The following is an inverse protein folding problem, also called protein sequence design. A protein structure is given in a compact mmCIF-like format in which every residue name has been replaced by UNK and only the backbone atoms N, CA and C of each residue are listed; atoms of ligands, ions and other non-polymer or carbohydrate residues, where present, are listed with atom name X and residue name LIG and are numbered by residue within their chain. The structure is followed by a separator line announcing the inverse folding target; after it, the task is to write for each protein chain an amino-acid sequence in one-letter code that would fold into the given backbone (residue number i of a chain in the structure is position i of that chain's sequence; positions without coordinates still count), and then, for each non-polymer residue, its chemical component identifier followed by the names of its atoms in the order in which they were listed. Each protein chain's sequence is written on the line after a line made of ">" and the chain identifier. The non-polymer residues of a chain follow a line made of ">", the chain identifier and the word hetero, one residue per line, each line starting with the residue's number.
data_IF_295591128779
#
_entry.id   IF_295591128779
#
_cell.length_a   1.000
_cell.length_b   1.000
_cell.length_c   1.000
_cell.angle_alpha   90.00
_cell.angle_beta   90.00
_cell.angle_gamma   90.00
#
_symmetry.space_group_name_H-M   'P 1'
#
loop_
_entity.id
_entity.type
_entity.pdbx_description
1 polymer ?
#
# COMPACT_ATOMS: atom_id res chain seq x y z
N UNK A 1 -4.37 27.72 67.02
CA UNK A 1 -4.92 27.45 65.97
C UNK A 1 -4.03 26.64 65.23
N UNK A 2 -3.96 25.67 64.89
CA UNK A 2 -2.94 24.48 64.74
C UNK A 2 -3.07 24.12 62.69
N UNK A 3 -1.69 25.46 62.25
CA UNK A 3 -1.37 24.69 60.56
C UNK A 3 -1.61 23.60 60.35
N UNK A 4 -2.15 22.70 59.29
CA UNK A 4 -2.00 21.09 58.32
C UNK A 4 -2.55 21.62 57.34
N UNK A 5 -1.33 21.89 56.37
CA UNK A 5 -1.80 22.06 54.95
C UNK A 5 -0.93 20.58 54.06
N UNK A 6 -1.81 19.32 54.31
CA UNK A 6 -0.48 18.01 53.85
C UNK A 6 -0.74 18.68 52.22
N UNK A 7 0.38 18.72 51.74
CA UNK A 7 0.70 18.61 49.89
C UNK A 7 0.80 17.33 49.61
N UNK A 8 -0.14 16.83 49.15
CA UNK A 8 -0.70 15.52 48.42
C UNK A 8 0.39 15.61 46.57
N UNK A 9 1.45 15.36 46.76
CA UNK A 9 2.11 15.46 45.28
C UNK A 9 0.97 13.99 44.77
N UNK A 10 0.57 14.45 43.97
CA UNK A 10 -0.13 13.69 42.67
C UNK A 10 0.80 13.56 41.34
N UNK A 11 1.73 12.55 41.45
CA UNK A 11 2.71 12.32 40.67
C UNK A 11 1.86 11.42 39.29
N UNK A 12 1.23 12.47 38.65
CA UNK A 12 1.03 11.81 37.09
C UNK A 12 1.77 11.38 36.52
N UNK A 13 2.50 10.16 36.81
CA UNK A 13 2.68 9.26 35.51
C UNK A 13 2.16 8.69 34.54
N UNK A 14 2.70 10.00 33.66
CA UNK A 14 1.85 9.52 32.01
C UNK A 14 2.49 8.15 31.66
N UNK A 15 1.85 7.44 31.87
CA UNK A 15 2.56 6.15 31.41
C UNK A 15 2.16 6.44 29.35
N UNK A 16 3.19 7.07 28.93
CA UNK A 16 3.34 6.95 27.15
C UNK A 16 3.32 5.40 26.93
N UNK A 17 1.98 5.11 26.72
CA UNK A 17 1.32 3.90 26.14
C UNK A 17 1.92 3.91 24.58
N UNK A 18 3.05 3.28 24.20
CA UNK A 18 3.56 3.04 22.95
C UNK A 18 2.63 2.12 22.44
N UNK A 19 1.94 2.78 20.96
CA UNK A 19 0.78 2.04 20.87
C UNK A 19 1.68 0.96 19.81
N UNK A 20 1.61 -0.25 19.84
CA UNK A 20 2.51 -1.41 19.10
C UNK A 20 2.02 -0.85 17.22
N UNK A 21 2.82 -0.50 17.07
CA UNK A 21 2.30 -0.43 15.16
C UNK A 21 2.46 -1.72 14.99
N UNK A 22 0.86 -2.22 14.70
CA UNK A 22 0.45 -3.81 14.40
C UNK A 22 1.64 -3.83 12.75
N UNK A 23 2.48 -3.67 12.54
CA UNK A 23 2.62 -3.72 10.72
C UNK A 23 2.76 -5.68 10.75
N UNK A 24 2.10 -5.92 10.08
CA UNK A 24 1.03 -7.37 9.51
C UNK A 24 2.59 -7.90 9.40
N UNK A 25 2.67 -9.07 10.23
CA UNK A 25 3.83 -10.64 10.04
C UNK A 25 3.40 -11.02 8.76
N UNK A 26 3.28 -10.63 8.00
CA UNK A 26 2.97 -11.33 6.41
C UNK A 26 4.63 -12.43 5.87
N UNK A 27 4.21 -13.45 6.40
CA UNK A 27 5.28 -14.85 6.03
C UNK A 27 5.17 -14.16 4.16
N UNK A 28 6.49 -14.81 4.39
CA UNK A 28 7.09 -14.69 2.09
C UNK A 28 6.98 -15.71 1.95
N UNK A 29 5.90 -15.48 1.05
CA UNK A 29 5.41 -16.84 0.01
C UNK A 29 6.97 -17.69 -0.73
N UNK A 30 6.57 -18.65 -1.45
CA UNK A 30 7.48 -19.12 -2.07
C UNK A 30 8.02 -18.96 -3.31
N UNK A 31 7.41 -17.98 -3.73
CA UNK A 31 8.04 -16.61 -5.29
C UNK A 31 8.85 -15.63 -4.59
N UNK A 32 8.15 -14.87 -3.42
CA UNK A 32 9.36 -14.36 -2.54
C UNK A 32 10.44 -15.08 -1.87
N UNK A 33 10.02 -16.44 -1.67
CA UNK A 33 11.81 -17.15 -0.96
C UNK A 33 11.90 -17.38 -2.16
N UNK A 34 11.55 -17.73 -3.29
CA UNK A 34 12.85 -17.76 -5.10
C UNK A 34 13.26 -17.04 -5.27
N UNK A 35 12.44 -15.72 -5.18
CA UNK A 35 13.17 -14.42 -5.31
C UNK A 35 14.48 -13.68 -4.71
N UNK A 36 14.31 -14.52 -2.99
CA UNK A 36 15.24 -14.19 -1.77
C UNK A 36 16.46 -14.82 -2.19
N UNK A 37 16.09 -16.26 -2.20
CA UNK A 37 17.38 -17.21 -2.93
C UNK A 37 17.87 -16.81 -4.02
N UNK A 38 17.66 -16.04 -5.10
CA UNK A 38 18.25 -15.73 -6.32
C UNK A 38 18.96 -14.67 -5.88
N UNK A 39 18.70 -13.76 -5.15
CA UNK A 39 19.10 -12.15 -5.17
C UNK A 39 19.22 -12.14 -3.45
N UNK A 40 20.33 -13.16 -2.79
CA UNK A 40 20.62 -13.10 -1.15
C UNK A 40 21.31 -12.37 -1.03
N UNK A 41 22.20 -11.01 -1.64
CA UNK A 41 23.09 -10.03 -1.25
C UNK A 41 22.44 -9.38 -0.78
N UNK A 42 20.65 -9.04 -1.70
CA UNK A 42 20.08 -7.69 -1.57
C UNK A 42 18.86 -7.94 -0.79
N UNK A 43 18.46 -9.38 -0.42
CA UNK A 43 17.01 -9.92 0.35
C UNK A 43 17.12 -9.37 1.70
N UNK A 44 17.81 -9.26 2.07
CA UNK A 44 17.56 -8.24 3.32
C UNK A 44 17.83 -6.88 3.18
N UNK A 45 17.95 -6.05 2.05
CA UNK A 45 17.97 -4.82 2.12
C UNK A 45 16.41 -4.67 1.67
N UNK A 46 15.84 -5.81 1.05
CA UNK A 46 14.28 -5.54 -0.18
C UNK A 46 13.08 -5.77 1.59
N UNK A 47 13.76 -6.72 2.24
CA UNK A 47 12.99 -7.21 3.72
C UNK A 47 13.06 -5.70 4.73
N UNK A 48 13.81 -5.25 4.84
CA UNK A 48 13.99 -3.14 5.29
C UNK A 48 12.72 -2.65 4.49
N UNK A 49 13.10 -3.15 3.45
CA UNK A 49 12.73 -1.91 2.68
C UNK A 49 10.86 -1.99 2.59
N UNK A 50 10.45 -2.80 2.79
CA UNK A 50 9.63 -3.81 2.62
C UNK A 50 8.62 -3.55 3.46
N UNK A 51 9.10 -3.10 4.90
CA UNK A 51 8.62 -2.96 6.33
C UNK A 51 8.60 -1.43 6.35
N UNK A 52 9.68 -0.48 5.65
CA UNK A 52 9.54 0.72 6.18
C UNK A 52 8.17 1.18 5.17
N UNK A 53 8.01 0.64 3.75
CA UNK A 53 7.33 0.88 2.97
C UNK A 53 5.49 0.81 3.49
N UNK A 54 5.41 -0.67 4.21
CA UNK A 54 4.26 -0.66 5.65
C UNK A 54 4.14 0.45 6.40
N UNK A 55 4.79 0.53 7.06
CA UNK A 55 5.08 1.28 7.98
C UNK A 55 5.09 3.05 7.83
N UNK A 56 5.68 3.32 6.83
CA UNK A 56 5.44 4.83 6.13
C UNK A 56 3.94 4.95 5.47
N UNK A 57 3.27 4.10 4.86
CA UNK A 57 1.65 3.69 4.64
C UNK A 57 1.06 4.28 5.70
N UNK A 58 1.04 3.21 6.61
CA UNK A 58 0.53 3.41 8.24
C UNK A 58 0.32 4.86 8.57
N UNK A 59 1.53 5.46 8.60
CA UNK A 59 1.65 7.09 9.35
C UNK A 59 0.97 7.79 8.32
N UNK A 60 0.97 7.88 6.92
CA UNK A 60 0.35 8.50 6.24
C UNK A 60 -1.46 8.40 6.32
N UNK A 61 -1.77 6.97 6.15
CA UNK A 61 -3.31 6.86 6.83
C UNK A 61 -3.52 7.54 8.15
N UNK A 62 -2.62 7.35 9.31
CA UNK A 62 -2.86 7.76 10.68
C UNK A 62 -3.16 9.42 10.32
N UNK A 63 -2.16 10.18 9.97
CA UNK A 63 -1.91 11.54 9.48
C UNK A 63 -3.10 12.27 8.82
N UNK A 64 -4.17 10.98 7.90
CA UNK A 64 -4.70 11.78 7.22
C UNK A 64 -4.59 12.67 5.98
N UNK A 65 -2.85 12.26 5.56
CA UNK A 65 -2.43 12.76 4.34
C UNK A 65 -3.23 12.36 2.93
N UNK A 66 -3.87 11.49 2.82
CA UNK A 66 -4.02 10.69 1.67
C UNK A 66 -6.06 10.19 2.29
N UNK A 67 -6.29 9.42 1.82
CA UNK A 67 -7.25 8.23 2.09
C UNK A 67 -7.21 7.67 3.23
N UNK A 68 -8.06 6.76 4.15
CA UNK A 68 -8.11 5.83 4.66
C UNK A 68 -8.48 4.20 4.26
N UNK A 69 -8.31 4.11 2.86
CA UNK A 69 -8.58 3.03 1.72
C UNK A 69 -7.31 2.53 1.41
N UNK A 70 -6.76 1.78 2.68
CA UNK A 70 -5.46 0.71 2.36
C UNK A 70 -5.63 -0.49 1.47
N UNK A 71 -6.61 -0.86 0.49
CA UNK A 71 -6.98 -1.73 0.03
C UNK A 71 -7.91 -0.94 -1.35
N UNK A 72 -7.17 -0.64 -2.42
CA UNK A 72 -7.45 -0.09 -3.60
C UNK A 72 -7.67 1.14 -3.48
N UNK A 73 -6.90 2.04 -2.51
CA UNK A 73 -7.44 3.53 -1.96
C UNK A 73 -6.25 4.00 -2.62
N UNK A 74 -6.22 5.71 -2.11
CA UNK A 74 -4.87 6.46 -2.60
C UNK A 74 -3.85 5.64 -1.57
N UNK A 75 -4.15 5.30 -0.45
CA UNK A 75 -2.57 4.65 0.35
C UNK A 75 -2.31 3.58 0.04
N UNK A 76 -3.16 2.78 -0.84
CA UNK A 76 -2.45 1.37 -1.31
C UNK A 76 -1.79 1.80 -2.63
N UNK A 77 -2.37 2.47 -3.53
CA UNK A 77 -1.50 3.28 -4.34
C UNK A 77 -0.18 3.84 -4.12
N UNK A 78 -0.01 4.60 -2.69
CA UNK A 78 0.83 5.13 -2.32
C UNK A 78 2.04 4.11 -1.95
N UNK A 79 1.26 2.91 -1.25
CA UNK A 79 2.19 2.13 -0.61
C UNK A 79 2.92 1.19 -1.42
N UNK A 80 2.37 0.95 -2.36
CA UNK A 80 2.90 0.35 -3.82
C UNK A 80 4.15 1.22 -4.84
N UNK A 81 3.66 2.24 -4.54
CA UNK A 81 4.22 3.50 -5.54
C UNK A 81 5.52 3.72 -4.75
N UNK A 82 5.53 3.64 -3.62
CA UNK A 82 6.88 4.24 -2.66
C UNK A 82 7.60 2.95 -2.29
N UNK A 83 6.92 1.67 -2.06
CA UNK A 83 7.69 0.61 -1.90
C UNK A 83 9.09 0.29 -3.38
N UNK A 84 8.25 0.06 -4.16
CA UNK A 84 8.34 0.08 -5.88
C UNK A 84 9.76 0.92 -5.85
N UNK A 85 9.50 2.04 -5.74
CA UNK A 85 10.58 3.45 -5.83
C UNK A 85 11.73 3.38 -4.73
N UNK A 86 11.40 3.00 -4.14
CA UNK A 86 12.45 2.31 -2.92
C UNK A 86 13.65 1.29 -3.04
N UNK A 87 12.70 0.47 -3.19
CA UNK A 87 13.18 -0.83 -3.86
C UNK A 87 14.38 -0.67 -4.94
N UNK A 88 14.06 0.27 -5.96
CA UNK A 88 14.50 0.71 -7.55
C UNK A 88 16.02 1.31 -6.69
N UNK A 89 15.63 2.20 -6.01
CA UNK A 89 16.52 3.14 -5.69
C UNK A 89 17.87 2.02 -4.90
N UNK A 90 17.23 1.27 -4.09
CA UNK A 90 18.76 0.60 -3.44
C UNK A 90 18.96 -0.60 -4.12
N UNK A 91 18.04 -1.59 -5.02
CA UNK A 91 18.71 -2.72 -5.27
C UNK A 91 18.37 -2.96 -7.08
N UNK A 92 18.04 -1.94 -7.78
CA UNK A 92 17.98 -1.74 -9.38
C UNK A 92 16.94 -2.34 -9.72
N UNK A 93 16.24 -1.80 -10.53
CA UNK A 93 14.36 -2.15 -10.89
C UNK A 93 14.47 -2.95 -11.60
N UNK A 94 15.17 -3.55 -12.06
CA UNK A 94 15.27 -5.52 -12.63
C UNK A 94 15.04 -6.49 -11.27
N UNK A 95 15.70 -6.05 -10.25
CA UNK A 95 15.65 -6.83 -8.98
C UNK A 95 14.15 -6.58 -8.44
N UNK A 96 13.72 -5.13 -8.00
CA UNK A 96 12.76 -4.60 -8.02
C UNK A 96 11.06 -4.98 -8.15
N UNK A 97 11.24 -5.01 -9.80
CA UNK A 97 9.98 -5.38 -10.07
C UNK A 97 9.82 -6.67 -10.40
N UNK A 98 10.50 -7.65 -10.30
CA UNK A 98 10.51 -8.86 -10.20
C UNK A 98 10.43 -9.48 -9.07
N UNK A 99 10.55 -8.62 -7.64
CA UNK A 99 9.91 -8.63 -5.94
C UNK A 99 8.73 -8.69 -6.59
N UNK A 100 8.42 -7.26 -7.14
CA UNK A 100 6.79 -7.08 -7.12
C UNK A 100 5.62 -8.09 -7.64
N UNK A 101 6.51 -8.50 -9.08
CA UNK A 101 5.49 -9.75 -9.42
C UNK A 101 5.77 -10.56 -8.52
N UNK A 102 6.52 -11.10 -7.72
CA UNK A 102 6.30 -12.33 -6.80
C UNK A 102 5.31 -12.28 -6.11
N UNK A 103 5.17 -10.75 -5.59
CA UNK A 103 4.49 -10.72 -4.64
C UNK A 103 2.85 -10.36 -5.21
N UNK A 104 3.10 -10.13 -5.99
CA UNK A 104 1.60 -10.19 -6.80
C UNK A 104 0.93 -11.38 -7.07
N UNK A 105 1.52 -12.54 -7.46
CA UNK A 105 1.84 -14.00 -7.95
C UNK A 105 1.32 -14.53 -6.54
N UNK A 106 1.86 -14.43 -4.95
CA UNK A 106 1.23 -14.56 -3.70
C UNK A 106 -0.50 -14.18 -4.03
N UNK A 107 -0.38 -12.91 -3.96
CA UNK A 107 -1.68 -12.41 -3.64
C UNK A 107 -2.91 -13.31 -4.84
N UNK A 108 -2.44 -13.92 -5.80
CA UNK A 108 -2.93 -14.98 -6.52
C UNK A 108 -3.39 -15.83 -5.87
N UNK A 109 -2.14 -16.40 -5.52
CA UNK A 109 -2.47 -17.74 -4.99
C UNK A 109 -3.47 -18.17 -3.49
N UNK A 110 -2.90 -16.69 -2.47
CA UNK A 110 -4.16 -16.95 -1.90
C UNK A 110 -5.41 -16.18 -2.19
N UNK A 111 -5.44 -16.06 -3.27
CA UNK A 111 -7.19 -15.45 -3.98
C UNK A 111 -7.51 -17.27 -4.25
N UNK A 112 -6.91 -17.63 -4.79
CA UNK A 112 -7.25 -19.36 -5.43
C UNK A 112 -7.50 -20.28 -3.99
N UNK A 113 -6.66 -19.75 -3.47
CA UNK A 113 -6.54 -20.97 -1.77
C UNK A 113 -8.12 -20.12 -1.17
N UNK A 114 -8.92 -18.96 -1.30
CA UNK A 114 -9.75 -18.68 -0.42
C UNK A 114 -8.93 -17.95 0.94
N UNK A 115 -7.75 -17.98 0.57
CA UNK A 115 -7.63 -17.13 2.40
C UNK A 115 -7.72 -15.36 2.05
N UNK A 116 -7.37 -15.04 0.39
CA UNK A 116 -7.88 -13.58 0.44
C UNK A 116 -9.25 -13.41 -0.58
N UNK A 117 -10.47 -12.37 -0.02
CA UNK A 117 -11.04 -12.49 -1.15
C UNK A 117 -10.84 -10.70 -2.63
N UNK A 118 -10.09 -10.43 -1.84
CA UNK A 118 -9.85 -8.55 -2.47
C UNK A 118 -9.06 -8.76 -3.14
N UNK A 119 -8.05 -10.17 -3.42
CA UNK A 119 -7.39 -9.92 -4.53
C UNK A 119 -7.53 -10.34 -5.95
N UNK A 120 -8.54 -9.82 -6.50
CA UNK A 120 -8.97 -10.14 -7.68
C UNK A 120 -8.11 -9.44 -8.96
N UNK A 121 -8.79 -10.21 -9.80
CA UNK A 121 -8.01 -9.52 -11.47
C UNK A 121 -7.43 -7.55 -11.59
N UNK A 122 -8.60 -6.95 -10.84
CA UNK A 122 -8.53 -5.35 -11.13
C UNK A 122 -7.21 -4.64 -9.63
N UNK A 123 -7.78 -5.97 -8.87
CA UNK A 123 -6.70 -5.12 -7.43
C UNK A 123 -5.07 -5.54 -8.04
N UNK A 124 -4.83 -6.75 -8.80
CA UNK A 124 -3.65 -7.14 -8.55
C UNK A 124 -3.24 -6.37 -9.79
N UNK A 125 -4.31 -6.18 -11.19
CA UNK A 125 -3.74 -4.95 -11.89
C UNK A 125 -3.52 -3.70 -11.79
N UNK A 126 -4.27 -2.95 -10.53
CA UNK A 126 -3.76 -1.74 -9.90
C UNK A 126 -2.66 -1.96 -9.49
N UNK A 127 -2.49 -2.89 -8.40
CA UNK A 127 -0.96 -3.37 -8.18
C UNK A 127 -0.08 -3.27 -8.94
N UNK A 128 0.15 -3.73 -10.00
CA UNK A 128 1.16 -4.04 -10.97
C UNK A 128 1.49 -2.44 -11.59
N UNK A 129 0.30 -2.05 -11.94
CA UNK A 129 0.90 -0.79 -12.78
C UNK A 129 1.45 0.71 -11.64
N UNK A 130 0.87 0.41 -10.70
CA UNK A 130 1.50 1.63 -8.97
C UNK A 130 2.89 0.99 -9.30
N UNK A 131 3.26 -0.82 -9.20
CA UNK A 131 4.41 -0.99 -9.20
C UNK A 131 5.47 -0.65 -10.21
N UNK A 132 5.00 -0.26 -11.49
CA UNK A 132 5.77 -0.12 -12.16
C UNK A 132 6.18 1.06 -12.35
N UNK A 133 4.89 2.60 -12.10
CA UNK A 133 5.20 3.85 -11.92
C UNK A 133 6.34 4.18 -11.12
N UNK A 134 6.16 3.52 -10.06
CA UNK A 134 6.83 3.47 -8.43
C UNK A 134 8.21 3.11 -8.90
N UNK A 135 8.58 2.02 -9.80
CA UNK A 135 10.10 1.97 -10.37
C UNK A 135 10.49 2.95 -11.20
N UNK A 136 9.48 3.28 -12.10
CA UNK A 136 10.18 4.33 -12.88
C UNK A 136 10.68 5.45 -11.80
N UNK A 137 9.95 5.96 -11.38
CA UNK A 137 10.19 7.02 -10.00
C UNK A 137 11.46 6.67 -9.35
N UNK A 138 11.64 5.77 -9.41
CA UNK A 138 12.67 5.14 -8.45
C UNK A 138 13.92 4.97 -9.23
N UNK A 139 13.73 5.11 -10.59
CA UNK A 139 14.79 5.23 -11.50
C UNK A 139 15.34 6.83 -11.80
N UNK A 140 14.15 7.56 -11.94
CA UNK A 140 14.16 9.18 -12.47
C UNK A 140 14.76 9.84 -10.99
N UNK A 141 14.20 9.60 -9.92
CA UNK A 141 14.57 10.43 -8.79
C UNK A 141 15.87 9.31 -7.83
N UNK A 142 16.42 8.67 -8.03
CA UNK A 142 17.83 7.62 -7.77
C UNK A 142 18.27 8.25 -6.56
N UNK A 143 18.88 9.65 -6.24
CA UNK A 143 19.58 10.09 -5.39
C UNK A 143 17.99 10.98 -4.33
N UNK A 144 17.44 10.83 -4.78
CA UNK A 144 16.10 11.74 -3.81
C UNK A 144 15.67 11.19 -2.34
N UNK A 145 16.38 12.01 -1.60
CA UNK A 145 16.21 11.57 0.01
C UNK A 145 14.68 11.02 0.51
N UNK A 146 14.26 9.90 1.42
CA UNK A 146 13.06 9.09 1.30
C UNK A 146 11.98 10.13 1.60
N UNK A 147 12.40 11.29 2.31
CA UNK A 147 11.21 12.27 3.18
C UNK A 147 10.67 12.91 1.87
N UNK A 148 11.58 13.32 0.60
CA UNK A 148 11.26 14.27 -0.36
C UNK A 148 10.41 13.06 -1.60
N UNK A 149 11.02 11.58 -1.67
CA UNK A 149 10.28 10.88 -1.76
C UNK A 149 8.88 10.72 -1.50
N UNK A 150 8.25 10.49 -0.54
CA UNK A 150 7.03 10.19 0.07
C UNK A 150 6.46 11.53 -0.34
N UNK A 151 7.04 12.68 -0.29
CA UNK A 151 6.49 14.17 -0.61
C UNK A 151 5.85 14.11 -2.04
N UNK A 152 6.74 13.88 -3.08
CA UNK A 152 6.79 13.55 -4.69
C UNK A 152 5.83 12.40 -4.52
N UNK A 153 5.39 11.37 -4.18
CA UNK A 153 4.55 10.24 -4.71
C UNK A 153 3.83 10.68 -3.86
N UNK A 154 3.14 11.43 -2.80
CA UNK A 154 1.90 11.68 -1.81
C UNK A 154 1.54 12.95 -3.28
N UNK A 155 2.00 13.72 -3.85
CA UNK A 155 1.74 14.30 -4.92
C UNK A 155 1.51 13.68 -6.49
N UNK A 156 2.40 12.76 -6.72
CA UNK A 156 2.12 12.23 -8.35
C UNK A 156 0.35 11.41 -7.69
N UNK A 157 0.08 10.62 -6.22
CA UNK A 157 -1.08 10.42 -6.18
C UNK A 157 -2.04 11.15 -5.71
N UNK A 158 -2.27 12.10 -5.38
CA UNK A 158 -3.32 13.43 -5.67
C UNK A 158 -3.70 14.25 -7.16
N UNK A 159 -2.29 14.26 -7.78
CA UNK A 159 -2.44 14.56 -9.29
C UNK A 159 -3.00 13.62 -9.85
N UNK A 160 -3.23 12.53 -9.77
CA UNK A 160 -4.03 11.34 -10.85
C UNK A 160 -3.45 10.63 -11.78
N UNK A 161 -1.73 10.58 -11.06
CA UNK A 161 -0.99 9.76 -11.79
C UNK A 161 -0.73 8.17 -11.58
N UNK A 162 -1.47 8.36 -10.26
CA UNK A 162 -1.67 6.68 -9.61
C UNK A 162 -3.17 6.34 -10.46
N UNK A 163 -3.15 4.78 -9.93
CA UNK A 163 -4.41 4.14 -10.52
C UNK A 163 -4.85 3.77 -9.02
N UNK A 164 -6.43 3.73 -8.74
CA UNK A 164 -6.85 3.05 -7.97
C UNK A 164 -8.42 2.43 -8.23
N UNK A 165 -8.90 1.83 -7.71
CA UNK A 165 -9.87 0.90 -7.64
C UNK A 165 -11.25 2.17 -7.56
N UNK A 166 -12.44 1.93 -8.35
CA UNK A 166 -13.79 2.70 -8.15
C UNK A 166 -14.54 2.49 -6.93
N UNK A 167 -14.99 3.75 -6.60
CA UNK A 167 -15.41 2.99 -5.33
C UNK A 167 -16.36 4.59 -4.50
N UNK A 168 -17.47 4.27 -4.34
CA UNK A 168 -18.58 5.56 -3.74
C UNK A 168 -17.80 6.19 -2.20
N UNK A 169 -18.50 6.99 -2.04
CA UNK A 169 -18.16 7.80 -0.43
C UNK A 169 -17.78 6.60 0.80
N UNK A 170 -19.11 5.85 0.06
CA UNK A 170 -19.15 4.60 1.19
C UNK A 170 -18.34 3.26 1.32
N UNK A 171 -17.78 3.53 0.27
CA UNK A 171 -16.32 2.24 -0.04
C UNK A 171 -16.72 1.46 -0.67
N UNK A 172 -18.34 1.18 -1.24
CA UNK A 172 -18.49 0.37 -2.26
C UNK A 172 -18.23 0.06 -3.84
N UNK A 173 -17.85 -0.92 -3.86
CA UNK A 173 -17.02 -1.11 -5.58
C UNK A 173 -18.10 -0.70 -6.44
N UNK A 174 -17.30 -0.20 -7.45
CA UNK A 174 -18.82 0.85 -8.85
C UNK A 174 -18.03 -0.27 -10.08
N UNK A 175 -18.93 -0.15 -11.06
CA UNK A 175 -18.51 -0.91 -12.65
C UNK A 175 -18.06 0.87 -13.08
N UNK A 176 -18.10 0.03 -14.40
CA UNK A 176 -17.13 1.02 -15.18
C UNK A 176 -18.54 2.46 -15.48
N UNK A 177 -20.05 2.26 -15.30
CA UNK A 177 -20.84 2.90 -15.60
C UNK A 177 -21.13 3.44 -14.37
N UNK A 178 -20.18 3.36 -13.26
CA UNK A 178 -20.49 4.26 -11.35
C UNK A 178 -21.80 3.23 -10.98
N UNK A 179 -22.20 2.16 -11.50
CA UNK A 179 -23.25 1.56 -10.40
C UNK A 179 -22.26 0.89 -9.24
N UNK A 180 -23.31 0.95 -7.96
CA UNK A 180 -22.53 -0.19 -7.06
C UNK A 180 -22.50 -1.69 -7.54
N UNK A 181 -21.41 -2.37 -7.47
CA UNK A 181 -21.62 -4.14 -7.26
C UNK A 181 -21.65 -4.42 -5.91
N UNK A 182 -22.85 -5.28 -5.86
CA UNK A 182 -22.63 -6.35 -4.29
C UNK A 182 -21.25 -7.20 -4.30
N UNK A 183 -21.47 -7.43 -3.03
CA UNK A 183 -20.03 -8.19 -2.62
C UNK A 183 -20.27 -9.15 -2.91
N UNK A 184 -21.50 -10.17 -3.27
CA UNK A 184 -21.34 -11.53 -3.66
C UNK A 184 -20.67 -11.11 -5.07
N UNK A 185 -20.94 -10.15 -5.70
CA UNK A 185 -21.02 -10.11 -7.73
C UNK A 185 -19.20 -9.86 -7.99
N UNK A 186 -18.45 -9.74 -6.77
CA UNK A 186 -17.08 -9.74 -7.27
C UNK A 186 -15.96 -10.18 -5.89
N UNK A 187 -16.79 -10.43 -4.67
CA UNK A 187 -16.02 -10.52 -3.38
C UNK A 187 -15.63 -12.20 -3.73
N UNK A 188 -14.68 -12.27 -3.62
CA UNK A 188 -14.23 -14.00 -4.08
C UNK A 188 -13.95 -14.57 -5.86
N UNK A 189 -14.02 -13.22 -6.31
CA UNK A 189 -14.66 -13.47 -7.84
C UNK A 189 -13.70 -12.78 -8.66
N UNK A 190 -12.85 -13.63 -9.52
CA UNK A 190 -11.36 -13.51 -9.93
C UNK A 190 -11.48 -12.30 -10.89
N UNK A 191 -12.62 -12.74 -11.70
CA UNK A 191 -12.53 -11.81 -12.85
C UNK A 191 -14.28 -11.11 -12.50
N UNK A 192 -14.37 -9.90 -12.26
CA UNK A 192 -15.26 -9.47 -12.06
C UNK A 192 -15.48 -8.04 -12.64
N UNK A 193 -16.70 -7.47 -12.44
CA UNK A 193 -17.12 -6.17 -12.55
C UNK A 193 -16.16 -4.72 -12.40
N UNK A 194 -15.26 -4.52 -11.05
CA UNK A 194 -14.78 -3.95 -10.40
C UNK A 194 -14.09 -2.66 -11.27
N UNK A 195 -13.87 -1.64 -11.42
CA UNK A 195 -13.53 -0.57 -12.43
C UNK A 195 -12.20 -0.13 -11.70
N UNK A 196 -11.08 0.29 -12.85
CA UNK A 196 -9.68 0.49 -12.54
C UNK A 196 -9.42 2.09 -12.82
N UNK A 197 -9.37 3.03 -12.13
CA UNK A 197 -9.39 4.59 -12.62
C UNK A 197 -8.30 4.93 -11.97
N UNK A 198 -7.49 6.50 -12.69
CA UNK A 198 -6.85 7.50 -11.95
C UNK A 198 -6.97 7.76 -10.90
N UNK A 199 -6.24 8.18 -9.94
CA UNK A 199 -6.13 8.46 -8.73
C UNK A 199 -6.80 10.13 -8.73
N UNK A 200 -7.21 10.38 -9.35
CA UNK A 200 -7.75 11.94 -9.97
C UNK A 200 -9.45 11.87 -10.17
N UNK A 201 -10.06 12.77 -10.15
CA UNK A 201 -11.66 12.82 -10.45
C UNK A 201 -11.76 14.45 -11.76
N UNK A 202 -12.21 14.19 -12.50
CA UNK A 202 -13.09 13.40 -12.71
C UNK A 202 -12.95 11.56 -13.42
N UNK A 203 -13.87 10.78 -12.81
CA UNK A 203 -13.57 9.04 -13.13
C UNK A 203 -13.62 8.84 -14.79
N UNK A 204 -12.39 8.40 -15.53
CA UNK A 204 -12.81 7.80 -16.69
C UNK A 204 -12.00 6.15 -16.20
N UNK A 205 -12.62 5.08 -16.25
CA UNK A 205 -12.51 3.97 -16.51
C UNK A 205 -11.37 3.69 -18.17
N UNK A 206 -10.61 2.64 -17.20
CA UNK A 206 -9.35 2.56 -18.27
C UNK A 206 -9.68 1.37 -18.89
N UNK A 207 -10.14 -0.05 -18.00
CA UNK A 207 -10.40 -0.88 -18.52
C UNK A 207 -11.74 -0.97 -19.57
N UNK A 208 -11.13 -0.86 -21.08
CA UNK A 208 -11.67 -1.51 -22.11
C UNK A 208 -11.78 -3.35 -22.86
N UNK A 209 -13.10 -3.27 -22.81
CA UNK A 209 -13.03 -4.89 -23.06
C UNK A 209 -11.90 -5.47 -23.28
#
# INVERSE_FOLDING_TARGET
>A
MTCNLKYIFIVITTAFVTQSLNAQNIKPSRFEKAWALKHIFVANKAKKISKEASTTSLQIKENKILDFDDNGGFIDAFRHSYWMARLTQEIGQKKAIKLGVAHEKKNYKDFKKRISTTHDSVSIQMDLLNNQIGSQIGIEYKELPKEKLIELIVQQVKNGNMFIIQKDTLHNSLDINGNIINNADWQGIYVNKRCLIKSKYPFTCIQKK
#
